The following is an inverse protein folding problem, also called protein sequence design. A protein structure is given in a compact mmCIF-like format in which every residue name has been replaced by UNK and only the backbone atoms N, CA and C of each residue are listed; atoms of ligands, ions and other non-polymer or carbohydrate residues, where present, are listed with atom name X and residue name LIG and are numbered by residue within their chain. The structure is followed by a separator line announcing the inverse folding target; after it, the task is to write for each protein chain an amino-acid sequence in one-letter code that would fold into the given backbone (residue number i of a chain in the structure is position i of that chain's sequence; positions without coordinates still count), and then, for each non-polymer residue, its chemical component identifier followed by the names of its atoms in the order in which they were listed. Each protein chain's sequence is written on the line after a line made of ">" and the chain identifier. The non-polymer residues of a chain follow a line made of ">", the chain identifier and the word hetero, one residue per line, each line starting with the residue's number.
data_IF_947161926479
#
_entry.id   IF_947161926479
#
_cell.length_a   1.000
_cell.length_b   1.000
_cell.length_c   1.000
_cell.angle_alpha   90.00
_cell.angle_beta   90.00
_cell.angle_gamma   90.00
#
_symmetry.space_group_name_H-M   'P 1'
#
loop_
_entity.id
_entity.type
_entity.pdbx_description
1 polymer ?
#
# COMPACT_ATOMS: atom_id res chain seq x y z
N UNK A 1 98.76 -42.51 -36.56
CA UNK A 1 97.43 -43.37 -35.74
C UNK A 1 97.20 -43.53 -34.64
N UNK A 2 98.02 -42.63 -33.78
CA UNK A 2 97.41 -42.06 -32.29
C UNK A 2 96.21 -40.92 -31.96
N UNK A 3 96.54 -39.41 -32.89
CA UNK A 3 95.49 -39.00 -32.76
C UNK A 3 94.16 -39.15 -33.34
N UNK A 4 93.96 -39.80 -34.66
CA UNK A 4 93.06 -40.43 -34.49
C UNK A 4 91.89 -41.22 -33.71
N UNK A 5 92.88 -41.79 -32.48
CA UNK A 5 92.57 -42.85 -31.65
C UNK A 5 91.78 -41.70 -30.02
N UNK A 6 92.94 -40.65 -30.10
CA UNK A 6 92.01 -39.85 -29.51
C UNK A 6 91.10 -38.45 -29.70
N UNK A 7 90.85 -38.59 -31.34
CA UNK A 7 89.99 -37.83 -31.62
C UNK A 7 88.65 -38.78 -31.40
N UNK A 8 88.51 -39.91 -31.53
CA UNK A 8 87.25 -40.84 -31.38
C UNK A 8 87.10 -41.20 -29.90
N UNK A 9 88.11 -41.07 -29.01
CA UNK A 9 88.28 -40.65 -27.72
C UNK A 9 87.12 -39.62 -27.26
N UNK A 10 87.53 -38.82 -27.74
CA UNK A 10 86.83 -37.24 -27.48
C UNK A 10 85.28 -37.51 -27.60
N UNK A 11 85.03 -38.01 -28.97
CA UNK A 11 84.00 -38.08 -29.55
C UNK A 11 83.09 -38.85 -29.13
N UNK A 12 83.54 -40.36 -28.28
CA UNK A 12 83.10 -40.78 -27.43
C UNK A 12 82.51 -40.24 -26.06
N UNK A 13 83.25 -39.45 -25.32
CA UNK A 13 82.95 -38.77 -24.35
C UNK A 13 82.01 -37.36 -24.49
N UNK A 14 81.86 -37.00 -25.67
CA UNK A 14 81.09 -35.45 -26.51
C UNK A 14 79.76 -36.20 -26.65
N UNK A 15 79.29 -37.25 -27.52
CA UNK A 15 77.92 -37.67 -27.56
C UNK A 15 77.10 -37.78 -26.44
N UNK A 16 77.29 -38.73 -25.51
CA UNK A 16 76.34 -39.02 -24.56
C UNK A 16 76.11 -37.67 -23.59
N UNK A 17 76.89 -36.60 -23.23
CA UNK A 17 76.76 -35.33 -23.04
C UNK A 17 75.94 -34.50 -23.65
N UNK A 18 75.61 -34.54 -24.95
CA UNK A 18 74.90 -34.32 -26.04
C UNK A 18 73.55 -34.81 -26.16
N UNK A 19 73.22 -35.43 -25.67
CA UNK A 19 71.81 -36.80 -25.62
C UNK A 19 71.51 -36.10 -24.34
N UNK A 20 72.21 -36.31 -23.09
CA UNK A 20 71.86 -35.86 -21.86
C UNK A 20 71.46 -34.05 -21.86
N UNK A 21 72.25 -33.11 -22.88
CA UNK A 21 71.52 -31.58 -23.01
C UNK A 21 70.25 -31.69 -23.95
N UNK A 22 70.07 -32.59 -24.74
CA UNK A 22 69.19 -32.60 -25.64
C UNK A 22 68.08 -33.02 -24.54
N UNK A 23 67.99 -34.31 -23.87
CA UNK A 23 66.91 -34.77 -22.70
C UNK A 23 66.82 -33.28 -21.94
N UNK A 24 67.43 -32.79 -21.42
CA UNK A 24 67.42 -31.61 -20.77
C UNK A 24 66.55 -30.60 -21.39
N UNK A 25 67.03 -30.15 -22.87
CA UNK A 25 66.06 -29.03 -23.63
C UNK A 25 64.54 -29.62 -23.60
N UNK A 26 64.68 -31.11 -23.83
CA UNK A 26 63.52 -31.56 -24.32
C UNK A 26 62.14 -31.54 -23.13
N UNK A 27 62.87 -31.63 -22.03
CA UNK A 27 62.17 -31.95 -20.40
C UNK A 27 61.81 -30.15 -20.43
N UNK A 28 62.91 -29.29 -20.20
CA UNK A 28 62.66 -27.69 -20.64
C UNK A 28 61.17 -27.66 -20.93
N UNK A 29 61.81 -27.80 -22.35
CA UNK A 29 60.67 -27.37 -23.16
C UNK A 29 58.83 -27.66 -22.65
N UNK A 30 58.64 -29.08 -22.21
CA UNK A 30 57.78 -29.40 -21.65
C UNK A 30 57.11 -28.74 -20.80
N UNK A 31 58.19 -28.62 -19.33
CA UNK A 31 57.99 -27.80 -18.45
C UNK A 31 57.22 -26.08 -18.84
N UNK A 32 58.11 -25.82 -19.73
CA UNK A 32 57.66 -24.36 -20.39
C UNK A 32 56.13 -24.28 -21.27
N UNK A 33 55.71 -25.31 -21.27
CA UNK A 33 54.72 -25.50 -22.18
C UNK A 33 52.99 -25.37 -21.19
N UNK A 34 53.54 -26.60 -20.01
CA UNK A 34 52.70 -26.56 -19.03
C UNK A 34 52.28 -24.97 -18.03
N UNK A 35 53.64 -24.38 -17.91
CA UNK A 35 53.89 -23.35 -17.43
C UNK A 35 52.92 -22.17 -18.06
N UNK A 36 53.00 -21.73 -19.40
CA UNK A 36 52.45 -21.65 -20.79
C UNK A 36 50.95 -21.44 -20.15
N UNK A 37 50.34 -22.59 -19.94
CA UNK A 37 49.12 -23.18 -20.28
C UNK A 37 48.49 -23.03 -18.52
N UNK A 38 49.39 -22.60 -17.32
CA UNK A 38 48.96 -22.39 -16.12
C UNK A 38 48.86 -20.91 -15.99
N UNK A 39 49.45 -20.37 -16.92
CA UNK A 39 49.32 -18.63 -16.61
C UNK A 39 48.16 -18.47 -17.70
N UNK A 40 47.96 -18.82 -18.93
CA UNK A 40 46.88 -18.54 -19.35
C UNK A 40 45.51 -19.01 -18.64
N UNK A 41 45.18 -20.14 -18.12
CA UNK A 41 44.23 -20.33 -16.94
C UNK A 41 43.94 -18.76 -15.75
N UNK A 42 45.43 -18.60 -15.11
CA UNK A 42 45.55 -17.59 -14.54
C UNK A 42 44.73 -16.54 -15.10
N UNK A 43 44.78 -15.74 -15.92
CA UNK A 43 44.77 -14.78 -16.58
C UNK A 43 43.05 -14.91 -16.45
N UNK A 44 42.51 -15.93 -17.12
CA UNK A 44 41.36 -15.83 -17.45
C UNK A 44 40.55 -15.76 -15.94
N UNK A 45 41.31 -16.29 -14.88
CA UNK A 45 40.35 -16.48 -13.66
C UNK A 45 40.63 -14.92 -13.03
N UNK A 46 41.94 -14.16 -13.18
CA UNK A 46 41.76 -12.45 -13.01
C UNK A 46 40.71 -11.80 -13.58
N UNK A 47 40.75 -11.66 -15.00
CA UNK A 47 39.23 -11.78 -16.15
C UNK A 47 38.05 -11.89 -15.30
N UNK A 48 38.08 -12.40 -15.10
CA UNK A 48 36.55 -13.28 -14.02
C UNK A 48 36.47 -12.17 -12.76
N UNK A 49 37.50 -13.04 -12.06
CA UNK A 49 37.42 -11.71 -10.69
C UNK A 49 37.35 -10.38 -10.91
N UNK A 50 37.57 -9.53 -11.54
CA UNK A 50 37.72 -8.57 -12.24
C UNK A 50 36.35 -8.12 -12.87
N UNK A 51 35.24 -8.85 -13.36
CA UNK A 51 33.99 -8.98 -13.86
C UNK A 51 33.11 -9.33 -12.12
N UNK A 52 33.59 -9.66 -11.59
CA UNK A 52 32.85 -10.02 -10.53
C UNK A 52 33.24 -8.31 -9.59
N UNK A 53 34.05 -8.11 -9.51
CA UNK A 53 34.14 -7.26 -8.37
C UNK A 53 33.81 -6.07 -9.26
N UNK A 54 33.70 -5.40 -9.97
CA UNK A 54 32.57 -4.72 -10.70
C UNK A 54 31.30 -4.49 -10.59
N UNK A 55 30.77 -5.79 -10.92
CA UNK A 55 29.46 -5.67 -10.92
C UNK A 55 28.81 -6.20 -9.03
N UNK A 56 29.92 -6.31 -8.06
CA UNK A 56 29.74 -5.92 -6.67
C UNK A 56 29.94 -4.50 -5.87
N UNK A 57 31.06 -3.99 -6.96
CA UNK A 57 30.86 -1.89 -6.67
C UNK A 57 29.48 -1.71 -7.04
N UNK A 58 28.96 -1.94 -8.16
CA UNK A 58 27.76 -1.18 -8.68
C UNK A 58 26.65 -1.52 -7.79
N UNK A 59 26.15 -2.97 -7.57
CA UNK A 59 25.51 -3.19 -6.42
C UNK A 59 25.59 -2.79 -5.09
N UNK A 60 26.41 -2.06 -4.58
CA UNK A 60 26.62 -1.92 -3.16
C UNK A 60 26.52 -0.28 -3.96
N UNK A 61 26.91 0.01 -4.94
CA UNK A 61 26.39 2.02 -5.04
C UNK A 61 24.96 2.01 -4.99
N UNK A 62 24.80 1.26 -5.54
CA UNK A 62 22.81 1.06 -5.79
C UNK A 62 22.37 1.04 -4.72
N UNK A 63 22.82 0.03 -3.35
CA UNK A 63 21.95 -0.62 -2.11
C UNK A 63 22.32 1.12 -1.49
N UNK A 64 23.56 1.25 -1.63
CA UNK A 64 23.53 2.74 -0.67
C UNK A 64 23.00 4.13 -1.53
N UNK A 65 22.58 3.90 -2.56
CA UNK A 65 21.63 5.34 -3.13
C UNK A 65 20.34 4.74 -2.33
N UNK A 66 20.12 3.61 -2.59
CA UNK A 66 18.47 3.23 -2.45
C UNK A 66 17.72 3.94 -0.70
N UNK A 67 19.09 3.30 0.03
CA UNK A 67 18.99 3.36 1.92
C UNK A 67 19.07 4.69 1.98
N UNK A 68 19.65 6.13 0.98
CA UNK A 68 19.90 7.14 1.17
C UNK A 68 18.80 7.94 1.27
N UNK A 69 18.37 7.42 0.06
CA UNK A 69 16.99 7.84 -0.33
C UNK A 69 15.88 7.60 0.01
N UNK A 70 15.45 6.05 0.81
CA UNK A 70 14.58 6.12 2.36
C UNK A 70 14.71 7.20 3.35
N UNK A 71 16.63 6.93 3.67
CA UNK A 71 16.21 7.90 4.71
C UNK A 71 16.27 8.95 4.37
N UNK A 72 16.39 9.77 3.50
CA UNK A 72 15.83 11.30 3.35
C UNK A 72 14.37 11.49 3.75
N UNK A 73 13.44 10.34 3.13
CA UNK A 73 11.89 10.27 3.08
C UNK A 73 11.17 10.27 4.03
N UNK A 74 12.18 9.27 4.87
CA UNK A 74 11.98 9.42 6.54
C UNK A 74 12.16 10.50 7.26
N UNK A 75 13.16 11.43 7.14
CA UNK A 75 13.66 12.60 7.90
C UNK A 75 12.73 13.70 7.78
N UNK A 76 12.28 13.84 6.40
CA UNK A 76 11.31 14.47 5.66
C UNK A 76 9.86 14.17 6.74
N UNK A 77 9.46 13.16 6.96
CA UNK A 77 8.08 13.00 7.25
C UNK A 77 8.37 13.21 8.66
N UNK A 78 9.58 13.11 9.59
CA UNK A 78 9.63 13.16 10.78
C UNK A 78 9.70 14.80 11.09
N UNK A 79 10.30 15.45 9.97
CA UNK A 79 10.12 17.04 10.12
C UNK A 79 8.65 17.69 9.73
N UNK A 80 7.82 16.80 9.24
CA UNK A 80 6.97 17.40 8.55
C UNK A 80 5.99 17.37 10.14
N UNK A 81 6.03 16.20 10.68
CA UNK A 81 5.14 15.36 11.92
C UNK A 81 4.86 16.57 12.49
N UNK A 82 6.86 16.92 13.47
CA UNK A 82 7.33 17.85 14.29
C UNK A 82 6.70 19.38 13.97
N UNK A 83 6.87 19.48 12.68
CA UNK A 83 6.03 21.06 12.40
C UNK A 83 4.53 21.28 12.69
N UNK A 84 4.01 20.41 12.38
CA UNK A 84 2.72 20.01 12.44
C UNK A 84 2.53 20.23 14.04
N UNK A 85 3.05 19.33 14.76
CA UNK A 85 3.13 19.22 15.89
C UNK A 85 3.14 20.22 16.64
N UNK A 86 4.14 21.23 16.56
CA UNK A 86 4.40 22.31 17.03
C UNK A 86 3.28 23.50 16.32
N UNK A 87 2.86 23.56 15.54
CA UNK A 87 1.50 24.38 14.60
C UNK A 87 0.72 24.29 15.45
N UNK A 88 -0.21 22.88 15.84
CA UNK A 88 -0.90 22.75 16.58
C UNK A 88 -1.20 23.15 18.07
N UNK A 89 0.16 22.52 18.60
CA UNK A 89 0.49 23.46 19.79
C UNK A 89 0.26 24.68 20.05
N UNK A 90 0.58 25.50 19.64
CA UNK A 90 0.98 27.02 19.22
C UNK A 90 -0.36 27.92 18.74
N UNK A 91 -1.07 26.89 18.09
CA UNK A 91 -2.44 26.89 18.37
C UNK A 91 -2.98 27.14 19.38
N UNK A 92 -3.61 26.27 19.58
CA UNK A 92 -3.85 25.44 21.48
C UNK A 92 -3.25 26.78 22.38
N UNK A 93 -2.23 27.06 22.54
CA UNK A 93 -1.63 28.28 23.40
C UNK A 93 -2.35 29.18 22.87
N UNK A 94 -2.30 30.04 21.89
CA UNK A 94 -2.66 30.92 21.28
C UNK A 94 -4.50 31.32 21.49
N UNK A 95 -4.82 30.38 21.41
CA UNK A 95 -6.42 30.13 22.03
C UNK A 95 -6.65 30.45 23.49
N UNK A 96 -5.79 29.37 24.22
CA UNK A 96 -6.14 29.85 25.80
C UNK A 96 -5.64 30.64 26.12
N UNK A 97 -4.53 31.09 25.90
CA UNK A 97 -3.48 32.19 26.74
C UNK A 97 -3.54 33.27 25.81
N UNK A 98 -3.59 33.55 25.06
CA UNK A 98 -3.52 34.63 23.85
C UNK A 98 -3.75 35.97 24.14
N UNK A 99 -3.03 37.11 23.87
CA UNK A 99 -3.94 38.64 23.56
C UNK A 99 -5.38 38.07 22.54
N UNK A 100 -6.05 39.19 23.04
CA UNK A 100 -7.40 39.37 22.82
C UNK A 100 -7.69 39.33 21.21
N UNK A 101 -6.66 39.83 20.52
CA UNK A 101 -6.39 39.73 18.78
C UNK A 101 -6.14 38.08 17.95
N UNK A 102 -4.78 37.77 18.76
CA UNK A 102 -4.65 36.47 18.86
C UNK A 102 -5.43 35.14 18.77
N UNK A 103 -6.28 35.34 20.01
CA UNK A 103 -7.19 34.44 20.29
C UNK A 103 -8.70 34.47 18.84
N UNK A 104 -8.57 36.13 18.72
CA UNK A 104 -9.85 36.42 17.91
C UNK A 104 -9.11 35.21 16.49
N UNK A 105 -8.00 35.73 16.04
CA UNK A 105 -7.46 35.21 14.71
C UNK A 105 -7.45 33.29 14.95
N UNK A 106 -7.04 33.09 15.98
CA UNK A 106 -7.00 31.38 16.54
C UNK A 106 -8.51 31.14 15.90
N UNK A 107 -9.43 31.48 16.62
CA UNK A 107 -11.04 31.10 16.70
C UNK A 107 -11.23 31.25 14.72
N UNK A 108 -11.05 32.51 14.27
CA UNK A 108 -11.08 33.13 12.85
C UNK A 108 -10.77 31.48 11.98
N UNK A 109 -9.44 31.00 12.51
CA UNK A 109 -9.01 30.19 11.64
C UNK A 109 -9.84 28.59 11.83
N UNK A 110 -9.91 28.41 12.93
CA UNK A 110 -10.69 27.38 13.90
C UNK A 110 -12.37 27.51 12.77
N UNK A 111 -13.04 28.28 13.22
CA UNK A 111 -13.96 28.71 12.06
C UNK A 111 -14.31 28.39 10.67
N UNK A 112 -13.18 28.82 10.16
CA UNK A 112 -12.58 28.17 8.55
C UNK A 112 -12.04 27.00 8.32
N UNK A 113 -11.52 26.23 9.20
CA UNK A 113 -11.65 24.45 9.67
C UNK A 113 -12.62 23.91 9.98
N UNK A 114 -13.48 23.64 8.18
CA UNK A 114 -14.85 23.04 8.89
C UNK A 114 -14.81 22.06 10.06
N UNK A 115 -15.49 22.41 10.83
CA UNK A 115 -15.26 21.76 12.11
C UNK A 115 -16.67 20.58 11.98
N UNK A 116 -16.65 19.69 10.52
CA UNK A 116 -17.42 18.87 11.01
C UNK A 116 -17.73 17.52 11.91
N UNK A 117 -18.45 17.54 12.75
CA UNK A 117 -18.39 16.01 13.84
C UNK A 117 -18.07 14.77 13.24
N UNK A 118 -18.35 14.56 11.82
CA UNK A 118 -18.12 13.66 10.97
C UNK A 118 -16.43 13.89 10.09
N UNK A 119 -15.47 13.38 10.72
CA UNK A 119 -14.50 12.98 9.71
C UNK A 119 -14.72 13.22 8.05
N UNK A 120 -15.18 12.37 7.60
CA UNK A 120 -15.73 11.89 6.49
C UNK A 120 -16.68 10.36 6.14
N UNK A 121 -17.32 10.55 4.93
CA UNK A 121 -18.11 9.32 4.86
C UNK A 121 -17.60 9.39 3.73
N UNK A 122 -17.74 8.01 3.17
CA UNK A 122 -17.64 6.89 2.13
C UNK A 122 -19.07 7.05 1.52
N UNK A 123 -19.45 7.63 0.40
CA UNK A 123 -20.88 7.60 -0.33
C UNK A 123 -20.66 5.80 -1.46
N UNK A 124 -22.21 5.49 -1.69
CA UNK A 124 -22.07 4.02 -2.34
C UNK A 124 -21.64 3.98 -3.56
N UNK A 125 -20.56 5.07 -3.86
CA UNK A 125 -19.76 5.17 -5.05
C UNK A 125 -18.22 4.89 -5.01
N UNK A 126 -18.02 5.08 -3.14
CA UNK A 126 -16.81 4.90 -2.97
C UNK A 126 -16.09 6.04 -2.90
N UNK A 127 -16.43 6.90 -3.21
CA UNK A 127 -16.06 8.65 -2.97
C UNK A 127 -15.70 9.17 -1.76
N UNK A 128 -14.89 9.36 -0.92
CA UNK A 128 -14.78 10.14 0.03
C UNK A 128 -15.04 11.41 0.34
N UNK A 129 -16.48 11.53 0.97
CA UNK A 129 -16.84 13.11 1.30
C UNK A 129 -16.01 13.36 2.86
N UNK A 130 -15.47 14.74 2.43
CA UNK A 130 -14.71 15.28 3.95
C UNK A 130 -15.93 16.87 4.56
N UNK A 131 -16.88 17.04 3.11
CA UNK A 131 -17.16 18.45 3.52
C UNK A 131 -18.55 18.13 3.79
N UNK A 132 -19.09 18.66 4.99
CA UNK A 132 -19.90 19.15 5.70
C UNK A 132 -21.34 18.71 4.82
N UNK A 133 -21.48 19.16 3.85
CA UNK A 133 -22.76 19.48 2.94
C UNK A 133 -22.73 18.54 2.12
N UNK A 134 -21.34 16.95 1.88
CA UNK A 134 -21.47 16.59 1.33
C UNK A 134 -21.77 15.52 1.91
N UNK A 135 -21.38 15.57 3.50
CA UNK A 135 -21.67 14.18 4.17
C UNK A 135 -23.46 13.82 4.44
N UNK A 136 -23.98 15.51 4.85
CA UNK A 136 -25.67 15.76 5.05
C UNK A 136 -26.62 14.70 3.77
N UNK A 137 -25.90 15.30 2.37
CA UNK A 137 -26.62 14.68 1.08
C UNK A 137 -26.29 13.14 1.04
N UNK A 138 -25.29 12.77 1.45
CA UNK A 138 -24.84 11.13 1.36
C UNK A 138 -25.68 10.15 2.75
N UNK A 139 -26.14 11.08 3.74
CA UNK A 139 -26.94 10.44 4.45
C UNK A 139 -28.34 10.70 3.96
N UNK A 140 -29.07 11.42 3.64
CA UNK A 140 -30.24 12.04 2.72
C UNK A 140 -30.49 10.93 1.77
N UNK A 141 -29.39 10.83 0.67
CA UNK A 141 -29.62 9.86 -0.22
C UNK A 141 -29.84 8.37 0.50
N UNK A 142 -29.04 8.36 1.61
CA UNK A 142 -29.11 6.43 1.92
C UNK A 142 -30.30 6.33 2.47
N UNK A 143 -30.73 7.30 3.00
CA UNK A 143 -32.11 6.71 3.84
C UNK A 143 -33.20 6.68 3.37
N UNK A 144 -33.29 7.81 1.86
CA UNK A 144 -33.80 7.38 0.88
C UNK A 144 -34.17 6.52 0.41
N UNK A 145 -32.57 5.84 -0.47
CA UNK A 145 -32.89 4.56 -0.94
C UNK A 145 -33.45 3.65 0.55
N UNK A 146 -33.40 3.06 1.60
CA UNK A 146 -33.48 2.70 2.49
C UNK A 146 -34.88 2.29 2.70
N UNK A 147 -35.66 3.70 2.91
CA UNK A 147 -37.15 3.65 2.89
C UNK A 147 -37.97 3.29 1.61
N UNK A 148 -37.14 3.27 0.67
CA UNK A 148 -38.04 3.36 -0.79
C UNK A 148 -37.90 2.25 -1.20
N UNK A 149 -37.20 1.20 -0.43
CA UNK A 149 -37.26 -0.49 -0.66
C UNK A 149 -38.70 -0.65 0.06
N UNK A 150 -38.85 -0.31 1.23
CA UNK A 150 -40.16 -1.09 2.34
C UNK A 150 -41.34 -0.79 1.61
N UNK A 151 -41.57 0.49 0.73
CA UNK A 151 -42.84 0.74 -0.14
C UNK A 151 -42.60 -0.20 -1.06
N UNK A 152 -42.88 -1.04 -1.71
CA UNK A 152 -43.57 -2.38 -2.76
C UNK A 152 -45.13 -2.75 -2.42
N UNK A 153 -45.73 -2.08 -1.66
CA UNK A 153 -47.10 -3.09 -1.74
C UNK A 153 -47.82 -2.14 -2.34
N UNK A 154 -48.09 -2.69 -3.46
CA UNK A 154 -49.63 -2.72 -4.35
C UNK A 154 -50.77 -2.34 -4.09
N UNK A 155 -52.07 -1.87 -4.05
CA UNK A 155 -53.32 -1.97 -3.28
C UNK A 155 -54.03 -2.75 -3.45
N UNK A 156 -53.46 -3.36 -4.18
CA UNK A 156 -53.70 -5.03 -4.98
C UNK A 156 -53.44 -5.93 -3.74
N UNK A 157 -52.16 -5.86 -3.24
CA UNK A 157 -51.38 -6.64 -1.98
C UNK A 157 -52.18 -6.29 -0.87
N UNK A 158 -52.60 -5.37 -0.27
CA UNK A 158 -53.53 -4.89 0.57
C UNK A 158 -54.77 -5.42 0.51
N UNK A 159 -55.84 -5.28 -0.25
CA UNK A 159 -57.02 -6.17 -0.44
C UNK A 159 -56.83 -7.66 -0.56
N UNK A 160 -55.92 -7.98 -0.83
CA UNK A 160 -55.65 -9.54 -0.91
C UNK A 160 -55.42 -10.13 0.23
N UNK A 161 -54.35 -9.56 1.27
CA UNK A 161 -54.38 -9.69 2.54
C UNK A 161 -55.42 -9.32 3.67
N UNK A 162 -56.17 -8.77 3.51
CA UNK A 162 -57.45 -7.84 3.96
C UNK A 162 -58.44 -8.65 3.88
N UNK A 163 -58.51 -9.91 2.73
CA UNK A 163 -59.46 -10.66 2.47
C UNK A 163 -58.87 -12.29 3.24
N UNK A 164 -57.64 -12.63 3.40
CA UNK A 164 -57.51 -13.89 4.25
C UNK A 164 -57.10 -13.33 5.53
N UNK A 165 -57.27 -12.44 6.32
CA UNK A 165 -57.85 -11.97 7.39
C UNK A 165 -59.33 -12.13 7.63
N UNK A 166 -60.15 -12.68 8.80
CA UNK A 166 -60.96 -13.20 9.21
C UNK A 166 -61.46 -12.09 9.91
N UNK A 167 -61.61 -11.09 9.49
CA UNK A 167 -62.69 -10.10 9.87
C UNK A 167 -64.30 -10.64 10.14
N UNK A 168 -64.59 -10.15 11.49
CA UNK A 168 -66.32 -10.45 11.77
C UNK A 168 -66.76 -9.08 10.56
N UNK A 169 -67.30 -9.57 9.33
CA UNK A 169 -68.06 -9.03 8.72
C UNK A 169 -69.73 -8.81 9.50
N UNK A 170 -70.01 -7.69 9.66
CA UNK A 170 -71.20 -6.74 10.25
C UNK A 170 -71.67 -7.42 9.83
N UNK A 171 -73.04 -7.82 10.85
CA UNK A 171 -74.37 -8.10 10.06
C UNK A 171 -75.13 -6.89 9.67
N UNK A 172 -76.07 -7.27 8.11
CA UNK A 172 -76.58 -6.05 7.52
C UNK A 172 -77.32 -5.13 8.41
N UNK A 173 -78.18 -5.48 9.88
CA UNK A 173 -77.91 -4.58 10.76
C UNK A 173 -77.18 -3.66 12.07
N UNK A 174 -75.87 -4.15 12.09
CA UNK A 174 -74.90 -3.20 12.07
C UNK A 174 -74.50 -2.06 11.53
N UNK A 175 -74.61 -2.94 10.44
CA UNK A 175 -73.74 -1.12 8.91
C UNK A 175 -74.92 -0.36 8.57
N UNK A 176 -76.20 -0.49 8.66
CA UNK A 176 -77.15 -0.08 9.01
C UNK A 176 -77.34 1.34 9.79
N UNK A 177 -76.95 0.62 11.35
CA UNK A 177 -76.65 1.42 12.46
C UNK A 177 -75.55 2.49 12.41
N UNK A 178 -74.45 2.02 12.03
CA UNK A 178 -73.45 2.67 11.37
C UNK A 178 -73.37 3.91 10.32
N UNK A 179 -74.25 3.46 9.87
CA UNK A 179 -74.46 4.24 8.39
C UNK A 179 -75.34 5.62 8.74
N UNK A 180 -76.13 5.75 10.27
CA UNK A 180 -77.05 6.64 10.20
C UNK A 180 -76.06 7.57 11.01
N UNK A 181 -76.73 9.21 10.68
CA UNK A 181 -76.09 10.57 11.07
C UNK A 181 -75.62 10.11 12.54
N UNK A 182 -74.85 10.51 13.51
CA UNK A 182 -74.80 10.32 14.80
C UNK A 182 -75.34 12.05 15.41
N UNK A 183 -76.36 11.42 16.45
CA UNK A 183 -77.15 12.29 17.13
C UNK A 183 -76.56 13.04 18.17
N UNK A 184 -76.70 14.39 18.37
CA UNK A 184 -76.24 14.78 20.04
C UNK A 184 -75.92 14.30 21.09
N UNK A 185 -77.35 13.70 21.16
CA UNK A 185 -77.39 12.99 22.31
C UNK A 185 -76.81 12.06 22.58
N UNK A 186 -76.48 11.15 21.65
CA UNK A 186 -75.64 10.02 21.63
C UNK A 186 -73.95 10.51 21.98
N UNK A 187 -73.27 11.60 21.29
CA UNK A 187 -72.37 12.41 21.79
C UNK A 187 -72.33 12.78 23.31
N UNK A 188 -73.52 13.14 24.16
CA UNK A 188 -73.56 13.58 25.62
C UNK A 188 -73.04 12.11 26.24
N UNK A 189 -73.85 10.97 25.63
CA UNK A 189 -73.84 9.56 26.45
C UNK A 189 -72.29 9.20 26.22
N UNK A 190 -71.64 9.43 25.17
CA UNK A 190 -70.46 8.68 25.24
C UNK A 190 -69.93 9.47 25.96
N UNK A 191 -69.39 10.95 26.03
CA UNK A 191 -68.99 11.89 26.69
C UNK A 191 -68.61 11.66 28.49
N UNK A 192 -69.94 11.18 29.01
CA UNK A 192 -70.35 10.63 30.20
C UNK A 192 -69.84 9.15 30.43
N UNK A 193 -69.77 8.43 29.69
CA UNK A 193 -69.01 7.12 29.67
C UNK A 193 -67.11 7.29 29.94
N UNK A 194 -66.77 7.80 29.39
CA UNK A 194 -65.24 8.64 29.67
C UNK A 194 -64.76 8.94 30.91
#
# INVERSE_FOLDING_TARGET
>A
MAAIRDLRRSISQIEPKLDAVTVEVNLLQTDFGKILEKVKVTETHIEGLLSVTKRLEEHVRSLMKQTLEGDIVRLEAVAENLVQKYALATQHRLYDFGEKASRLLAWLQRVDRECSWVRGITSREGVLQTSSAGIANTFVTYYEDLYAFETRMTWEDCTDFLKDVPLQQLSGEETEVLEVELTEEELVAALRGL
#
